data_IF_676865920268
#
_entry.id   IF_676865920268
#
_cell.length_a   1.000
_cell.length_b   1.000
_cell.length_c   1.000
_cell.angle_alpha   90.00
_cell.angle_beta   90.00
_cell.angle_gamma   90.00
#
_symmetry.space_group_name_H-M   'P 1'
#
loop_
_entity.id
_entity.type
_entity.pdbx_description
1 polymer ?
#
# COMPACT_ATOMS: atom_id res chain seq x y z
N UNK A 1 -16.85 13.99 0.38
CA UNK A 1 -16.46 13.82 1.99
C UNK A 1 -17.20 14.57 2.43
N UNK A 2 -17.60 15.75 2.79
CA UNK A 2 -17.92 16.68 3.32
C UNK A 2 -19.45 16.75 3.83
N UNK A 3 -20.42 16.45 2.93
CA UNK A 3 -21.79 16.12 2.43
C UNK A 3 -22.48 14.46 3.64
N UNK A 4 -21.12 13.29 3.36
CA UNK A 4 -21.45 12.09 3.92
C UNK A 4 -21.27 12.45 5.34
N UNK A 5 -19.87 12.86 5.93
CA UNK A 5 -20.26 13.32 7.14
C UNK A 5 -21.12 14.14 8.40
N UNK A 6 -22.02 14.78 6.44
CA UNK A 6 -23.16 15.87 7.27
C UNK A 6 -21.96 17.06 8.27
N UNK A 7 -20.89 17.47 7.79
CA UNK A 7 -20.11 18.75 8.08
C UNK A 7 -20.11 19.85 7.24
N UNK A 8 -20.22 20.91 7.63
CA UNK A 8 -19.78 22.07 6.28
C UNK A 8 -18.20 22.35 5.62
N UNK A 9 -18.51 22.50 4.41
CA UNK A 9 -17.17 22.31 3.71
C UNK A 9 -17.10 23.95 3.55
N UNK A 10 -15.85 24.37 4.27
CA UNK A 10 -15.45 25.98 4.53
C UNK A 10 -13.67 25.69 4.40
N UNK A 11 -13.09 27.08 4.44
CA UNK A 11 -11.07 26.87 4.12
C UNK A 11 -11.04 26.41 5.62
N UNK A 12 -10.12 25.54 5.67
CA UNK A 12 -8.99 25.37 6.55
C UNK A 12 -8.09 26.58 7.04
N UNK A 13 -7.90 26.94 8.15
CA UNK A 13 -7.25 28.45 7.96
C UNK A 13 -5.89 27.99 8.24
N UNK A 14 -5.35 26.65 8.48
CA UNK A 14 -3.75 26.25 8.56
C UNK A 14 -3.52 25.65 6.76
N UNK A 15 -4.37 25.19 6.33
CA UNK A 15 -4.01 24.68 5.10
C UNK A 15 -3.73 25.80 4.26
N UNK A 16 -4.49 26.86 4.39
CA UNK A 16 -4.65 27.99 3.46
C UNK A 16 -3.75 28.76 3.73
N UNK A 17 -2.86 29.19 4.86
CA UNK A 17 -1.61 29.59 5.35
C UNK A 17 -0.55 28.88 5.06
N UNK A 18 -0.54 27.59 4.76
CA UNK A 18 0.49 26.56 4.42
C UNK A 18 1.06 26.78 2.80
N UNK A 19 -0.70 27.15 2.21
CA UNK A 19 -0.65 27.35 0.79
C UNK A 19 -0.48 28.65 0.52
N UNK A 20 -0.41 29.79 1.02
CA UNK A 20 -0.29 31.38 1.08
C UNK A 20 0.90 31.55 0.72
N UNK A 21 1.70 30.82 1.81
CA UNK A 21 3.24 30.46 2.15
C UNK A 21 3.88 29.94 1.00
N UNK A 22 3.33 29.01 0.60
CA UNK A 22 4.22 28.33 -0.73
C UNK A 22 3.88 29.30 -2.31
N UNK A 23 2.80 29.64 -1.95
CA UNK A 23 2.24 29.95 -3.84
C UNK A 23 2.71 31.67 -3.35
N UNK A 24 3.82 32.30 -3.82
CA UNK A 24 3.14 33.81 -3.64
C UNK A 24 2.60 34.86 -4.50
N UNK A 25 2.13 35.48 -3.61
CA UNK A 25 0.62 36.08 -4.00
C UNK A 25 0.09 35.94 -5.49
N UNK A 26 0.99 36.45 -6.51
CA UNK A 26 0.80 36.30 -8.04
C UNK A 26 0.61 34.82 -8.31
N UNK A 27 0.77 33.89 -7.93
CA UNK A 27 0.42 32.42 -7.87
C UNK A 27 -0.22 31.57 -7.32
N UNK A 28 -0.98 32.70 -6.11
CA UNK A 28 -2.10 32.02 -5.18
C UNK A 28 -3.20 32.40 -5.36
N UNK A 29 -4.07 31.74 -6.78
CA UNK A 29 -4.98 31.51 -7.22
C UNK A 29 -6.48 31.16 -7.00
N UNK A 30 -7.86 31.47 -6.74
CA UNK A 30 -9.03 30.79 -6.82
C UNK A 30 -9.25 29.21 -6.11
N UNK A 31 -8.09 28.71 -8.15
CA UNK A 31 -7.96 27.26 -7.88
C UNK A 31 -6.76 26.42 -6.59
N UNK A 32 -5.96 27.40 -6.59
CA UNK A 32 -5.45 26.89 -5.12
C UNK A 32 -5.97 27.02 -4.17
N UNK A 33 -6.33 27.91 -3.70
CA UNK A 33 -7.33 28.65 -2.77
C UNK A 33 -8.19 27.42 -2.29
N UNK A 34 -9.07 27.17 -3.30
CA UNK A 34 -9.79 25.76 -3.15
C UNK A 34 -9.30 24.38 -2.55
N UNK A 35 -7.93 24.14 -2.74
CA UNK A 35 -7.47 23.27 -1.69
C UNK A 35 -7.27 23.14 -0.41
N UNK A 36 -7.42 24.42 0.04
CA UNK A 36 -7.47 24.36 1.23
C UNK A 36 -8.86 24.14 2.25
N UNK A 37 -10.07 23.78 1.11
CA UNK A 37 -11.42 23.81 1.55
C UNK A 37 -11.44 21.95 2.06
N UNK A 38 -12.32 22.20 3.23
CA UNK A 38 -12.44 21.02 3.75
C UNK A 38 -13.77 21.16 4.77
N UNK A 39 -14.23 19.69 5.00
CA UNK A 39 -15.05 19.58 6.16
C UNK A 39 -14.21 19.98 7.50
N UNK A 40 -15.33 20.77 8.35
CA UNK A 40 -15.00 21.31 9.20
C UNK A 40 -14.51 20.65 10.06
N UNK A 41 -13.21 21.11 11.27
CA UNK A 41 -12.73 19.82 11.95
C UNK A 41 -12.06 18.84 11.67
N UNK A 42 -11.90 18.72 10.08
CA UNK A 42 -10.79 17.79 9.36
C UNK A 42 -9.22 17.87 9.63
N UNK A 43 -8.66 17.05 9.92
CA UNK A 43 -7.28 16.66 10.78
C UNK A 43 -6.55 17.33 9.52
N UNK A 44 -5.42 17.69 9.55
CA UNK A 44 -4.73 17.93 8.38
C UNK A 44 -3.95 16.80 8.17
N UNK A 45 -3.48 16.52 7.13
CA UNK A 45 -2.40 15.26 6.21
C UNK A 45 -0.65 16.36 5.73
N UNK A 46 0.20 16.80 6.61
CA UNK A 46 0.77 17.49 5.83
C UNK A 46 1.59 16.64 5.07
N UNK A 47 2.09 17.38 3.50
CA UNK A 47 2.62 17.19 2.20
C UNK A 47 3.74 17.69 2.57
N UNK A 48 5.30 17.42 2.53
CA UNK A 48 6.56 17.15 2.74
C UNK A 48 6.84 18.28 1.50
N UNK A 49 6.16 17.29 -0.25
CA UNK A 49 6.57 17.55 -1.47
C UNK A 49 6.14 18.83 -1.98
N UNK A 50 4.59 19.07 -2.11
CA UNK A 50 3.91 19.43 -2.66
C UNK A 50 3.49 20.97 -2.15
N UNK A 51 3.45 20.77 -0.20
CA UNK A 51 2.63 22.19 0.57
C UNK A 51 1.15 21.90 0.54
N UNK A 52 0.46 21.18 -0.15
CA UNK A 52 -0.73 20.91 -0.47
C UNK A 52 -1.29 20.13 0.43
N UNK A 53 -1.40 20.10 1.32
CA UNK A 53 -2.04 19.05 2.50
C UNK A 53 -3.70 18.20 2.28
N UNK A 54 -2.78 17.07 2.39
CA UNK A 54 -4.35 15.89 2.58
C UNK A 54 -4.91 16.25 3.74
N UNK A 55 -6.34 15.91 3.71
CA UNK A 55 -7.25 15.83 5.37
C UNK A 55 -7.62 14.61 5.84
N UNK A 56 -8.16 14.43 7.02
CA UNK A 56 -8.65 12.82 6.61
C UNK A 56 -10.15 13.69 8.25
N UNK A 57 -11.21 13.03 8.51
CA UNK A 57 -12.31 12.71 9.29
C UNK A 57 -12.54 11.62 9.61
N UNK A 58 -12.79 11.06 11.09
CA UNK A 58 -12.52 10.11 11.37
C UNK A 58 -11.70 8.99 10.69
N UNK A 59 -11.88 7.64 10.13
CA UNK A 59 -11.01 6.73 9.61
C UNK A 59 -10.89 7.21 7.70
N UNK A 60 -11.67 8.30 7.34
CA UNK A 60 -10.88 8.39 5.97
C UNK A 60 -10.08 9.99 5.65
N UNK A 61 -9.74 9.03 5.10
CA UNK A 61 -8.44 9.60 4.69
C UNK A 61 -8.41 10.04 3.18
N UNK A 62 -8.00 11.74 3.02
CA UNK A 62 -8.56 11.87 1.35
C UNK A 62 -6.22 12.61 1.17
N UNK A 63 -6.22 11.99 -0.14
CA UNK A 63 -4.66 12.10 -0.32
C UNK A 63 -4.12 12.25 -1.79
N UNK A 64 -3.62 12.79 -2.28
CA UNK A 64 -3.45 13.22 -3.73
C UNK A 64 -3.40 12.33 -4.45
N UNK A 65 -3.80 12.06 -6.08
CA UNK A 65 -4.10 11.22 -6.66
C UNK A 65 -2.38 10.88 -7.33
N UNK A 66 -1.94 11.67 -6.94
CA UNK A 66 -0.27 11.58 -7.81
C UNK A 66 0.55 10.54 -6.89
N UNK A 67 1.17 9.42 -7.41
CA UNK A 67 1.54 8.28 -6.19
C UNK A 67 2.65 8.91 -5.80
N UNK A 68 3.76 9.51 -6.43
CA UNK A 68 5.12 10.02 -5.56
C UNK A 68 4.64 10.93 -4.06
N UNK A 69 3.70 11.55 -4.18
CA UNK A 69 3.17 12.31 -3.07
C UNK A 69 2.70 11.62 -2.21
N UNK A 70 1.36 10.96 -2.65
CA UNK A 70 0.99 10.04 -1.81
C UNK A 70 1.99 9.10 -0.61
N UNK A 71 3.01 8.55 -1.52
CA UNK A 71 4.19 8.04 -0.94
C UNK A 71 4.95 8.75 0.29
N UNK A 72 4.85 10.06 -0.34
CA UNK A 72 5.84 11.26 0.83
C UNK A 72 4.72 11.48 1.88
N UNK A 73 3.68 11.07 2.10
CA UNK A 73 2.68 11.66 3.29
C UNK A 73 2.63 10.04 4.30
N UNK A 74 2.92 8.96 3.83
CA UNK A 74 2.37 7.71 4.47
C UNK A 74 3.00 8.03 5.73
N UNK A 75 3.79 8.15 6.15
CA UNK A 75 4.36 8.09 7.14
C UNK A 75 3.94 8.58 8.58
N UNK A 76 3.07 10.11 8.14
CA UNK A 76 2.05 10.72 8.92
C UNK A 76 0.97 10.05 9.12
N UNK A 77 0.48 9.21 8.19
CA UNK A 77 -1.13 8.27 8.04
C UNK A 77 -0.56 7.00 9.07
N UNK A 78 0.74 6.47 8.95
CA UNK A 78 0.57 5.24 9.47
C UNK A 78 0.98 5.59 11.24
N UNK A 79 1.13 6.86 11.23
CA UNK A 79 1.04 7.64 12.46
C UNK A 79 -0.51 7.75 13.27
N UNK A 80 -1.59 8.16 12.27
CA UNK A 80 -3.11 8.15 12.68
C UNK A 80 -3.88 6.85 12.77
N UNK A 81 -3.29 5.96 11.86
CA UNK A 81 -4.05 4.22 11.84
C UNK A 81 -3.65 3.46 12.94
N UNK A 82 -4.54 3.13 13.33
CA UNK A 82 -4.56 1.83 14.28
C UNK A 82 -4.45 0.81 13.44
N UNK A 83 -3.17 -0.06 13.88
CA UNK A 83 -2.39 -0.42 13.18
C UNK A 83 -3.22 -2.01 13.80
N UNK A 84 -3.19 -3.14 12.55
CA UNK A 84 -3.97 -4.50 12.50
C UNK A 84 -2.19 -5.44 12.93
N UNK A 85 -3.21 -7.01 13.23
CA UNK A 85 -1.79 -8.00 13.16
C UNK A 85 -0.75 -8.04 11.86
N UNK A 86 0.42 -7.40 12.50
CA UNK A 86 1.47 -7.68 11.20
C UNK A 86 1.24 -8.74 10.54
N UNK A 87 1.35 -8.47 9.43
CA UNK A 87 1.08 -9.17 8.10
C UNK A 87 2.87 -9.63 7.78
N UNK A 88 3.44 -11.00 7.58
CA UNK A 88 4.71 -11.49 6.91
C UNK A 88 3.91 -11.33 5.73
N UNK A 89 5.69 -11.11 4.61
CA UNK A 89 5.29 -12.07 3.30
C UNK A 89 6.37 -12.60 2.99
N UNK A 90 6.74 -13.30 2.37
CA UNK A 90 7.90 -13.69 1.64
C UNK A 90 7.96 -14.29 -0.03
N UNK A 91 8.38 -13.46 -0.69
CA UNK A 91 8.44 -14.27 -2.27
C UNK A 91 9.51 -14.48 -2.78
N UNK A 92 9.31 -16.32 -3.32
CA UNK A 92 10.44 -16.53 -3.97
C UNK A 92 9.76 -16.60 -5.63
N UNK A 93 10.95 -16.31 -6.07
CA UNK A 93 10.91 -16.46 -7.45
C UNK A 93 11.50 -16.90 -8.21
N UNK A 94 10.97 -17.64 -9.06
CA UNK A 94 11.47 -19.00 -9.97
C UNK A 94 10.97 -19.26 -11.55
N UNK A 95 12.02 -19.18 -11.99
CA UNK A 95 12.20 -19.34 -13.92
C UNK A 95 10.96 -20.91 -14.25
N UNK A 96 9.96 -21.25 -13.91
CA UNK A 96 9.28 -22.02 -13.85
C UNK A 96 7.85 -21.82 -14.25
N UNK A 97 7.05 -21.83 -15.43
CA UNK A 97 5.74 -22.09 -15.67
C UNK A 97 4.79 -22.28 -14.51
N UNK A 98 3.93 -21.60 -14.01
CA UNK A 98 3.11 -22.00 -13.13
C UNK A 98 2.34 -23.63 -13.40
N UNK A 99 2.32 -23.83 -14.22
CA UNK A 99 1.54 -25.27 -14.57
C UNK A 99 2.21 -26.91 -14.07
N UNK A 100 4.26 -26.19 -13.78
CA UNK A 100 4.73 -27.09 -13.19
C UNK A 100 5.05 -27.26 -11.76
N UNK A 101 4.14 -26.45 -11.03
CA UNK A 101 4.28 -25.70 -9.82
C UNK A 101 2.78 -26.28 -9.09
N UNK A 102 1.62 -25.47 -9.54
CA UNK A 102 0.34 -25.46 -8.93
C UNK A 102 -0.03 -26.96 -8.31
N UNK A 103 0.23 -28.01 -8.97
CA UNK A 103 0.02 -29.55 -7.98
C UNK A 103 0.49 -29.27 -6.83
N UNK A 104 1.81 -29.03 -6.27
CA UNK A 104 2.93 -29.28 -5.29
C UNK A 104 2.64 -28.04 -4.43
N UNK A 105 2.31 -26.51 -4.96
CA UNK A 105 1.93 -25.65 -4.31
C UNK A 105 0.67 -25.37 -3.66
N UNK A 106 -0.58 -26.48 -4.10
CA UNK A 106 -1.81 -26.59 -3.96
C UNK A 106 -1.53 -28.22 -2.65
N UNK A 107 -0.97 -28.96 -2.72
CA UNK A 107 -0.63 -29.46 -1.50
C UNK A 107 -0.14 -29.27 -0.42
N UNK A 108 0.69 -27.96 -0.73
CA UNK A 108 1.89 -26.92 0.60
C UNK A 108 0.69 -26.11 1.04
N UNK A 109 -0.57 -25.33 0.28
CA UNK A 109 -1.57 -24.92 0.98
C UNK A 109 -2.43 -25.77 1.77
N UNK A 110 -2.77 -26.84 1.61
CA UNK A 110 -3.09 -27.87 2.39
C UNK A 110 -2.75 -28.08 3.74
N UNK A 111 -1.42 -28.41 3.64
CA UNK A 111 -0.41 -28.25 5.10
C UNK A 111 0.04 -26.84 5.85
N UNK A 112 -0.38 -26.03 5.39
CA UNK A 112 -0.18 -24.16 5.84
C UNK A 112 -1.18 -23.95 5.70
N UNK A 113 -2.22 -24.54 6.43
CA UNK A 113 -3.86 -23.48 6.60
C UNK A 113 -4.19 -22.35 6.81
N UNK A 114 -3.18 -21.87 7.56
CA UNK A 114 -2.75 -20.74 7.74
C UNK A 114 -2.39 -19.79 7.52
N UNK A 115 -2.01 -19.86 6.08
CA UNK A 115 -1.10 -19.26 5.65
C UNK A 115 -1.15 -19.11 4.55
N UNK A 116 -1.82 -17.99 3.48
CA UNK A 116 -1.98 -17.66 2.31
C UNK A 116 -0.87 -17.62 0.59
N UNK A 117 -1.17 -19.26 0.05
CA UNK A 117 0.00 -19.27 -1.14
C UNK A 117 -0.45 -18.54 -1.87
N UNK A 118 0.35 -17.58 -3.23
CA UNK A 118 -0.35 -17.23 -4.34
C UNK A 118 0.87 -17.60 -5.46
N UNK A 119 0.91 -17.97 -6.94
CA UNK A 119 1.41 -18.26 -7.85
C UNK A 119 1.12 -17.24 -8.49
N UNK A 120 2.07 -16.04 -9.25
CA UNK A 120 2.08 -15.01 -10.02
C UNK A 120 3.30 -14.70 -11.49
N UNK A 121 2.87 -15.26 -12.22
CA UNK A 121 3.19 -15.84 -13.63
C UNK A 121 3.85 -14.23 -14.18
N UNK A 122 5.00 -13.98 -14.41
CA UNK A 122 5.82 -12.50 -15.03
C UNK A 122 6.70 -13.38 -15.82
N UNK A 123 6.73 -11.90 -16.71
CA UNK A 123 7.68 -11.93 -17.85
C UNK A 123 8.66 -11.34 -18.16
N UNK A 124 9.89 -11.59 -17.90
CA UNK A 124 11.35 -10.87 -17.55
C UNK A 124 12.50 -11.02 -18.63
N UNK A 125 12.65 -9.95 -19.23
CA UNK A 125 13.93 -10.46 -20.61
C UNK A 125 13.73 -11.35 -21.38
N UNK A 126 12.43 -11.79 -22.29
CA UNK A 126 11.96 -13.13 -23.06
C UNK A 126 11.50 -14.08 -22.07
N UNK A 127 12.19 -14.39 -20.86
CA UNK A 127 11.99 -15.48 -19.72
C UNK A 127 10.83 -15.66 -19.15
N UNK A 128 9.82 -16.64 -19.33
CA UNK A 128 8.80 -17.22 -18.52
C UNK A 128 9.31 -17.71 -16.90
N UNK A 129 8.69 -16.54 -15.76
CA UNK A 129 8.68 -16.79 -14.58
C UNK A 129 7.37 -17.07 -13.94
N UNK A 130 7.16 -17.49 -12.22
CA UNK A 130 6.56 -17.45 -11.43
C UNK A 130 7.13 -16.96 -10.00
N UNK A 131 6.48 -15.90 -9.96
CA UNK A 131 6.32 -15.38 -7.91
C UNK A 131 5.65 -16.01 -7.09
N UNK A 132 6.44 -16.69 -6.40
CA UNK A 132 5.36 -17.44 -5.32
C UNK A 132 5.51 -16.84 -3.87
N UNK A 133 4.17 -16.49 -3.82
CA UNK A 133 3.80 -15.34 -2.65
C UNK A 133 3.78 -16.67 -1.67
N UNK A 134 4.15 -15.88 0.01
CA UNK A 134 3.39 -16.75 1.35
C UNK A 134 3.59 -15.75 2.15
N UNK A 135 2.21 -15.54 2.43
CA UNK A 135 1.81 -14.47 3.76
C UNK A 135 1.14 -15.06 4.37
N UNK A 136 1.06 -14.66 6.26
CA UNK A 136 0.64 -14.89 7.31
C UNK A 136 0.72 -13.94 8.03
N UNK A 137 0.50 -14.43 9.53
CA UNK A 137 0.37 -13.96 10.43
C UNK A 137 2.02 -14.07 11.67
N UNK A 138 2.54 -15.18 11.18
CA UNK A 138 4.02 -16.03 12.11
C UNK A 138 5.06 -16.04 10.43
N UNK A 139 5.84 -15.39 11.51
CA UNK A 139 6.99 -15.62 10.58
C UNK A 139 7.60 -16.66 10.69
N UNK A 140 7.61 -17.69 11.66
CA UNK A 140 8.28 -18.84 11.88
C UNK A 140 7.62 -19.71 10.75
N UNK A 141 6.03 -19.55 11.12
CA UNK A 141 5.44 -20.45 10.10
C UNK A 141 5.74 -20.37 8.13
N UNK A 142 5.98 -19.22 8.47
CA UNK A 142 6.64 -18.78 6.80
C UNK A 142 7.47 -18.89 6.31
N UNK A 143 8.60 -19.15 7.78
CA UNK A 143 10.18 -19.97 6.85
C UNK A 143 9.64 -21.25 6.81
N UNK A 144 9.05 -21.57 7.76
CA UNK A 144 9.05 -23.18 7.48
C UNK A 144 8.17 -23.51 6.14
N UNK A 145 7.25 -22.92 6.00
CA UNK A 145 6.81 -22.95 4.68
C UNK A 145 7.87 -22.96 2.94
N UNK A 146 7.82 -22.00 3.28
CA UNK A 146 9.62 -21.46 2.44
C UNK A 146 10.76 -22.68 2.27
N UNK A 147 11.07 -22.95 3.52
CA UNK A 147 12.23 -23.67 3.51
C UNK A 147 11.59 -25.00 2.52
N UNK A 148 10.67 -25.80 2.66
CA UNK A 148 10.11 -27.06 2.49
C UNK A 148 9.43 -26.36 0.83
N UNK A 149 9.21 -25.51 0.54
CA UNK A 149 9.01 -24.79 -1.39
C UNK A 149 10.20 -24.75 -1.80
N UNK A 150 11.26 -24.54 -0.94
CA UNK A 150 12.73 -24.64 -1.93
C UNK A 150 12.93 -25.94 -2.34
N UNK A 151 12.91 -26.82 -1.20
CA UNK A 151 13.10 -28.35 -1.39
C UNK A 151 12.20 -29.05 -2.43
N UNK A 152 11.03 -28.68 -2.63
CA UNK A 152 10.27 -28.96 -4.13
C UNK A 152 11.04 -28.40 -5.39
N UNK A 153 10.81 -26.88 -4.92
CA UNK A 153 11.42 -26.32 -6.15
C UNK A 153 13.06 -27.12 -7.01
N UNK A 154 14.07 -26.97 -5.70
CA UNK A 154 15.03 -27.84 -5.91
C UNK A 154 14.55 -29.16 -6.57
N UNK A 155 13.58 -30.05 -6.08
CA UNK A 155 13.87 -31.44 -6.91
C UNK A 155 13.02 -31.49 -8.54
N UNK A 156 12.02 -30.21 -8.65
CA UNK A 156 11.43 -30.02 -10.20
C UNK A 156 12.36 -29.55 -10.71
N UNK A 157 13.36 -28.82 -10.78
CA UNK A 157 14.68 -28.77 -11.57
C UNK A 157 15.69 -29.56 -11.89
N UNK A 158 15.60 -30.48 -11.10
CA UNK A 158 16.58 -31.80 -11.46
C UNK A 158 15.61 -33.02 -12.30
N UNK A 159 14.29 -32.70 -12.47
CA UNK A 159 13.59 -33.60 -13.11
C UNK A 159 13.31 -33.04 -14.13
#
# INVERSE_FOLDING_TARGET
ISKAFKRKYEYNKEAYQILERHYKDSYFNEARKKMAKMPRGAGLIYNPSSSAAGFYVKNVFTLPGVPSILQSMMSFVEQLIIGGEKVYSVTVQVHLPESKIGKDLGKLQKKFKDLSLGSYPFFQSGKIGTALVVRGYSEKRIQECKIILEKILKKIKKS
#
